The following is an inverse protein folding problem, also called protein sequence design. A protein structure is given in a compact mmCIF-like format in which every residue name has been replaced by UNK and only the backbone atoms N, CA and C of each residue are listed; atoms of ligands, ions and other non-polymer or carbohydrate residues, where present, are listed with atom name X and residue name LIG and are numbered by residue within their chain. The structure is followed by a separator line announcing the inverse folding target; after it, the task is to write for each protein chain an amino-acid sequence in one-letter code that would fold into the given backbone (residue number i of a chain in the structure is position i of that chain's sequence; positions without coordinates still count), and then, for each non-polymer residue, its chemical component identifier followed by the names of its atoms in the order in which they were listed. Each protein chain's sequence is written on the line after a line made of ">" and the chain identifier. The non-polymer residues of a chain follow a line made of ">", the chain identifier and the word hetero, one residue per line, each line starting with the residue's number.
data_IF_413390848039
#
_entry.id   IF_413390848039
#
_cell.length_a   1.000
_cell.length_b   1.000
_cell.length_c   1.000
_cell.angle_alpha   90.00
_cell.angle_beta   90.00
_cell.angle_gamma   90.00
#
_symmetry.space_group_name_H-M   'P 1'
#
loop_
_entity.id
_entity.type
_entity.pdbx_description
1 polymer ?
#
# COMPACT_ATOMS: atom_id res chain seq x y z
N UNK A 1 -21.69 -65.09 26.36
CA UNK A 1 -21.56 -63.53 26.71
C UNK A 1 -22.24 -62.41 26.83
N UNK A 2 -23.04 -61.97 27.63
CA UNK A 2 -24.43 -60.78 26.97
C UNK A 2 -23.82 -59.52 26.29
N UNK A 3 -24.29 -59.16 25.25
CA UNK A 3 -24.15 -57.58 24.92
C UNK A 3 -24.90 -57.05 25.94
N UNK A 4 -24.25 -55.27 26.88
CA UNK A 4 -25.17 -54.84 27.61
C UNK A 4 -24.96 -53.04 26.23
N UNK A 5 -26.13 -52.95 26.43
CA UNK A 5 -26.21 -51.08 25.60
C UNK A 5 -26.36 -50.76 27.05
N UNK A 6 -25.96 -49.42 26.93
CA UNK A 6 -26.55 -48.41 27.94
C UNK A 6 -25.42 -46.87 27.22
N UNK A 7 -26.54 -46.09 27.61
CA UNK A 7 -26.40 -45.00 26.69
C UNK A 7 -26.20 -43.48 27.49
N UNK A 8 -25.62 -42.35 26.71
CA UNK A 8 -25.40 -40.67 27.05
C UNK A 8 -23.92 -40.45 28.18
N UNK A 9 -23.66 -39.33 27.70
CA UNK A 9 -24.51 -38.20 27.11
C UNK A 9 -23.57 -36.93 26.07
N UNK A 10 -24.45 -36.01 25.71
CA UNK A 10 -24.38 -35.13 25.04
C UNK A 10 -22.50 -34.28 24.81
N UNK A 11 -22.36 -34.10 23.55
CA UNK A 11 -21.23 -32.42 23.56
C UNK A 11 -21.80 -31.51 22.29
N UNK A 12 -22.74 -31.08 22.95
CA UNK A 12 -23.28 -30.33 21.62
C UNK A 12 -22.51 -29.48 21.04
N UNK A 13 -22.20 -29.50 19.31
CA UNK A 13 -21.65 -29.09 18.74
C UNK A 13 -21.20 -27.11 18.74
N UNK A 14 -20.42 -27.18 19.31
CA UNK A 14 -20.38 -24.99 18.63
C UNK A 14 -20.40 -25.08 17.37
N UNK A 15 -21.55 -24.96 16.49
CA UNK A 15 -21.55 -24.67 15.53
C UNK A 15 -21.10 -22.85 15.80
N UNK A 16 -19.65 -22.36 15.90
CA UNK A 16 -19.28 -20.88 15.14
C UNK A 16 -19.57 -20.84 13.99
N UNK A 17 -20.92 -19.50 14.05
CA UNK A 17 -21.63 -19.63 12.87
C UNK A 17 -20.72 -18.82 11.98
N UNK A 18 -20.42 -19.27 10.58
CA UNK A 18 -19.57 -19.10 9.45
C UNK A 18 -20.53 -18.97 8.75
N UNK A 19 -21.77 -17.70 9.22
CA UNK A 19 -22.34 -17.69 8.17
C UNK A 19 -21.75 -17.00 7.07
N UNK A 20 -22.54 -16.77 5.91
CA UNK A 20 -21.62 -16.49 4.76
C UNK A 20 -21.66 -14.78 4.76
N UNK A 21 -20.26 -14.50 5.02
CA UNK A 21 -20.21 -12.77 4.98
C UNK A 21 -20.74 -11.91 4.23
N UNK A 22 -22.06 -11.86 4.24
CA UNK A 22 -22.49 -10.72 3.50
C UNK A 22 -21.56 -9.10 3.86
N UNK A 23 -21.74 -8.68 2.27
CA UNK A 23 -20.58 -7.37 2.46
C UNK A 23 -21.92 -6.77 2.95
N UNK A 24 -20.89 -6.09 4.13
CA UNK A 24 -21.68 -5.05 5.16
C UNK A 24 -21.45 -3.60 5.17
N UNK A 25 -22.28 -3.13 5.05
CA UNK A 25 -22.72 -1.60 5.12
C UNK A 25 -22.44 -1.21 6.69
N UNK A 26 -22.71 -1.64 7.23
CA UNK A 26 -22.08 -1.66 8.78
C UNK A 26 -20.56 -1.53 9.18
N UNK A 27 -20.51 -2.70 8.76
CA UNK A 27 -18.54 -2.69 8.55
C UNK A 27 -18.23 -1.25 8.13
N UNK A 28 -18.97 -0.89 6.42
CA UNK A 28 -18.51 0.12 6.01
C UNK A 28 -18.74 1.61 6.43
N UNK A 29 -19.79 1.66 7.65
CA UNK A 29 -19.93 3.00 7.92
C UNK A 29 -19.27 3.20 9.26
N UNK A 30 -18.58 2.00 10.08
CA UNK A 30 -18.08 1.60 10.96
C UNK A 30 -16.14 2.16 10.97
N UNK A 31 -15.99 1.42 9.49
CA UNK A 31 -14.65 2.03 8.95
C UNK A 31 -14.57 3.60 8.79
N UNK A 32 -15.70 3.85 7.63
CA UNK A 32 -15.50 5.57 7.40
C UNK A 32 -15.42 6.09 8.93
N UNK A 33 -16.29 5.96 10.02
CA UNK A 33 -16.48 6.58 11.20
C UNK A 33 -14.92 6.98 11.61
N UNK A 34 -14.50 5.49 12.06
CA UNK A 34 -12.97 5.19 12.43
C UNK A 34 -12.16 5.72 12.26
N UNK A 35 -12.02 5.71 10.72
CA UNK A 35 -10.63 5.90 9.73
C UNK A 35 -10.81 7.36 8.91
N UNK A 36 -11.90 7.56 8.10
CA UNK A 36 -11.95 8.81 7.62
C UNK A 36 -11.89 9.46 7.76
N UNK A 37 -13.26 10.17 9.09
CA UNK A 37 -13.53 11.01 9.60
C UNK A 37 -13.71 12.01 8.43
N UNK A 38 -13.10 13.05 8.93
CA UNK A 38 -13.10 14.77 8.44
C UNK A 38 -11.62 14.70 7.08
N UNK A 39 -11.25 13.52 6.81
CA UNK A 39 -10.13 13.49 5.92
C UNK A 39 -10.15 13.11 4.64
N UNK A 40 -11.57 13.23 4.15
CA UNK A 40 -12.14 12.87 2.79
C UNK A 40 -12.64 14.09 2.40
N UNK A 41 -12.24 14.28 1.08
CA UNK A 41 -12.99 15.28 0.20
C UNK A 41 -14.53 15.79 -0.47
N UNK A 42 -14.99 14.20 -0.42
CA UNK A 42 -16.28 13.71 -0.36
C UNK A 42 -17.20 13.72 0.79
N UNK A 43 -18.52 14.11 0.58
CA UNK A 43 -19.34 14.00 1.33
C UNK A 43 -19.86 12.67 2.03
N UNK A 44 -20.68 12.57 3.17
CA UNK A 44 -20.95 11.59 3.67
C UNK A 44 -21.66 10.45 3.16
N UNK A 45 -22.49 10.88 2.26
CA UNK A 45 -23.81 10.11 1.25
C UNK A 45 -22.89 9.92 0.04
N UNK A 46 -21.59 10.70 -0.50
CA UNK A 46 -20.84 9.99 -1.20
C UNK A 46 -19.81 8.88 -0.83
N UNK A 47 -19.48 9.00 0.17
CA UNK A 47 -18.86 8.19 0.99
C UNK A 47 -19.17 6.65 1.11
N UNK A 48 -20.52 6.51 1.53
CA UNK A 48 -21.43 5.96 1.61
C UNK A 48 -22.16 4.57 0.31
N UNK A 49 -21.72 6.04 -1.23
CA UNK A 49 -22.24 5.56 -1.93
C UNK A 49 -20.98 4.31 -2.72
N UNK A 50 -20.00 5.43 -2.39
CA UNK A 50 -18.81 4.50 -3.06
C UNK A 50 -18.41 3.21 -1.90
N UNK A 51 -18.79 2.69 -0.71
CA UNK A 51 -18.99 1.70 -0.35
C UNK A 51 -19.80 0.81 -0.44
N UNK A 52 -20.96 1.60 -0.78
CA UNK A 52 -22.19 0.27 -1.25
C UNK A 52 -21.37 -0.09 -2.59
N UNK A 53 -21.17 0.57 -3.45
CA UNK A 53 -20.24 0.30 -4.83
C UNK A 53 -19.23 -1.04 -4.29
N UNK A 54 -18.55 -1.01 -3.14
CA UNK A 54 -17.41 -2.02 -3.15
C UNK A 54 -18.50 -3.55 -2.83
N UNK A 55 -19.35 -3.12 -1.81
CA UNK A 55 -20.35 -4.43 -1.58
C UNK A 55 -20.61 -5.09 -3.03
N UNK A 56 -21.39 -4.33 -3.67
CA UNK A 56 -21.95 -4.74 -4.82
C UNK A 56 -20.97 -5.25 -5.49
N UNK A 57 -19.90 -4.62 -6.09
CA UNK A 57 -19.02 -5.26 -7.27
C UNK A 57 -17.97 -6.13 -6.36
N UNK A 58 -18.20 -6.79 -5.21
CA UNK A 58 -17.70 -8.08 -4.33
C UNK A 58 -18.33 -9.12 -4.59
N UNK A 59 -19.82 -9.15 -4.94
CA UNK A 59 -21.20 -10.49 -4.70
C UNK A 59 -20.59 -11.30 -5.92
N UNK A 60 -19.99 -11.47 -6.83
CA UNK A 60 -19.49 -12.07 -7.66
C UNK A 60 -18.04 -13.40 -7.03
N UNK A 61 -17.48 -12.19 -6.05
CA UNK A 61 -15.83 -12.93 -6.01
C UNK A 61 -16.27 -13.46 -4.40
N UNK A 62 -17.50 -14.19 -3.69
CA UNK A 62 -18.23 -14.19 -2.76
C UNK A 62 -17.01 -15.34 -1.98
N UNK A 63 -16.27 -15.72 -1.24
CA UNK A 63 -15.56 -16.34 -0.86
C UNK A 63 -13.90 -16.96 -1.20
N UNK A 64 -13.29 -15.72 -2.11
CA UNK A 64 -12.13 -15.33 -2.66
C UNK A 64 -11.49 -15.21 -1.70
N UNK A 65 -10.38 -15.70 -1.97
CA UNK A 65 -8.51 -15.19 -0.58
C UNK A 65 -7.87 -14.82 -1.56
N UNK A 66 -7.08 -13.83 -1.50
CA UNK A 66 -6.18 -12.62 -2.08
C UNK A 66 -5.23 -12.37 -1.34
N UNK A 67 -3.95 -13.43 -1.66
CA UNK A 67 -3.01 -12.46 -1.17
C UNK A 67 -1.80 -12.01 -1.61
N UNK A 68 -1.49 -10.77 -0.71
CA UNK A 68 -0.81 -9.88 -1.31
C UNK A 68 0.77 -9.22 -0.65
N UNK A 69 1.32 -8.51 -0.62
CA UNK A 69 2.71 -8.64 0.10
C UNK A 69 3.25 -7.30 -0.06
N UNK A 70 4.57 -6.50 0.64
CA UNK A 70 4.73 -5.70 0.65
C UNK A 70 5.97 -5.41 1.51
N UNK A 71 7.00 -4.39 1.87
CA UNK A 71 7.56 -4.27 2.41
C UNK A 71 7.60 -3.81 4.09
N UNK A 72 7.82 -4.07 4.95
CA UNK A 72 7.46 -3.37 6.35
C UNK A 72 7.79 -1.87 6.72
N UNK A 73 6.69 -1.16 6.51
CA UNK A 73 6.92 0.28 6.89
C UNK A 73 5.56 0.69 6.93
N UNK A 74 5.80 1.83 7.56
CA UNK A 74 4.34 2.24 8.82
C UNK A 74 2.88 2.12 7.91
N UNK A 75 3.11 2.95 6.48
CA UNK A 75 2.50 2.67 5.71
C UNK A 75 1.65 1.48 5.27
N UNK A 76 2.69 0.67 5.04
CA UNK A 76 2.33 -0.86 4.64
C UNK A 76 1.95 -1.79 5.57
N UNK A 77 2.11 -0.88 6.98
CA UNK A 77 1.59 -1.48 8.45
C UNK A 77 -0.30 -1.44 8.91
N UNK A 78 0.02 0.04 8.06
CA UNK A 78 -1.98 0.25 8.66
C UNK A 78 -2.40 -0.13 7.19
N UNK A 79 -2.02 -0.56 6.19
CA UNK A 79 -2.73 -1.22 4.53
C UNK A 79 -2.90 -2.36 5.62
N UNK A 80 -2.29 -3.35 6.36
CA UNK A 80 -2.60 -4.38 6.40
C UNK A 80 -3.03 -5.16 7.79
N UNK A 81 -2.70 -3.99 8.43
CA UNK A 81 -3.95 -4.05 10.09
C UNK A 81 -5.28 -3.51 9.75
N UNK A 82 -5.39 -2.64 8.99
CA UNK A 82 -6.59 -1.53 9.10
C UNK A 82 -7.23 -1.82 7.72
N UNK A 83 -6.63 -1.54 6.39
CA UNK A 83 -7.52 -1.84 5.59
C UNK A 83 -8.08 -2.92 4.94
N UNK A 84 -6.51 -4.05 4.97
CA UNK A 84 -7.23 -5.12 4.72
C UNK A 84 -8.39 -5.70 5.34
N UNK A 85 -8.17 -5.90 6.47
CA UNK A 85 -9.53 -5.96 7.18
C UNK A 85 -10.81 -5.91 7.21
N UNK A 86 -10.30 -4.36 7.17
CA UNK A 86 -11.58 -3.39 6.54
C UNK A 86 -12.40 -3.79 5.33
N UNK A 87 -11.51 -3.94 4.07
CA UNK A 87 -11.78 -4.35 3.27
C UNK A 87 -12.69 -6.13 3.07
N UNK A 88 -11.97 -6.93 4.01
CA UNK A 88 -12.65 -7.90 4.26
C UNK A 88 -14.02 -8.44 4.73
N UNK A 89 -13.95 -7.12 5.91
CA UNK A 89 -15.28 -7.06 6.76
C UNK A 89 -16.63 -6.62 5.80
N UNK A 90 -16.05 -5.40 4.75
CA UNK A 90 -17.32 -5.00 3.66
C UNK A 90 -17.37 -5.70 2.76
N UNK A 91 -16.60 -6.58 2.10
CA UNK A 91 -16.66 -7.09 0.83
C UNK A 91 -17.11 -8.76 1.18
N UNK A 92 -16.64 -9.24 2.35
CA UNK A 92 -16.02 -10.66 2.27
C UNK A 92 -15.19 -11.73 1.68
N UNK A 93 -14.75 -10.64 0.73
CA UNK A 93 -13.07 -11.13 0.26
C UNK A 93 -11.97 -11.49 0.99
N UNK A 94 -11.49 -12.42 1.55
CA UNK A 94 -10.61 -12.55 2.64
C UNK A 94 -9.27 -11.86 1.89
N UNK A 95 -8.71 -11.26 2.68
CA UNK A 95 -7.07 -10.47 2.24
C UNK A 95 -6.62 -10.94 3.36
N UNK A 96 -5.25 -11.24 3.18
CA UNK A 96 -4.20 -11.40 3.39
C UNK A 96 -2.82 -10.72 3.03
N UNK A 97 -2.55 -9.56 4.18
CA UNK A 97 -1.27 -8.73 3.65
C UNK A 97 0.10 -9.21 4.48
N UNK A 98 0.57 -9.84 3.36
CA UNK A 98 2.21 -9.86 4.44
C UNK A 98 3.03 -9.06 4.17
N UNK A 99 3.74 -8.60 5.23
CA UNK A 99 4.97 -7.59 5.38
C UNK A 99 5.80 -8.71 5.88
N UNK A 100 7.21 -8.12 5.15
CA UNK A 100 8.77 -8.69 4.77
C UNK A 100 9.16 -8.15 4.83
N UNK A 101 10.74 -7.91 4.43
CA UNK A 101 11.58 -6.97 3.81
C UNK A 101 11.67 -6.66 2.19
N UNK A 102 12.02 -5.03 2.07
CA UNK A 102 12.25 -4.93 0.74
C UNK A 102 13.04 -5.65 -0.03
N UNK A 103 14.10 -6.07 0.62
CA UNK A 103 15.09 -7.18 -0.36
C UNK A 103 13.99 -8.28 -0.81
N UNK A 104 13.01 -8.93 -0.10
CA UNK A 104 12.58 -10.40 0.29
C UNK A 104 11.19 -10.56 -0.62
N UNK A 105 10.89 -8.91 -0.63
CA UNK A 105 9.66 -8.59 -1.57
C UNK A 105 10.21 -8.93 -2.98
N UNK A 106 11.59 -8.32 -3.47
CA UNK A 106 11.82 -8.13 -4.67
C UNK A 106 12.18 -9.60 -5.22
N UNK A 107 12.58 -10.63 -4.18
CA UNK A 107 13.22 -12.21 -4.15
C UNK A 107 11.99 -12.83 -4.57
N UNK A 108 10.28 -12.62 -4.24
CA UNK A 108 9.52 -13.37 -4.36
C UNK A 108 8.76 -13.04 -5.71
N UNK A 109 8.64 -11.63 -5.91
CA UNK A 109 8.47 -11.23 -7.08
C UNK A 109 9.41 -12.10 -8.12
N UNK A 110 10.31 -12.02 -7.92
CA UNK A 110 11.34 -12.81 -8.68
C UNK A 110 11.11 -14.00 -9.38
N UNK A 111 11.15 -15.02 -8.01
CA UNK A 111 10.60 -16.18 -8.24
C UNK A 111 9.53 -16.64 -8.40
N UNK A 112 8.27 -15.54 -8.54
CA UNK A 112 6.61 -15.87 -8.97
C UNK A 112 7.35 -15.68 -10.74
N UNK A 113 7.77 -14.52 -11.00
CA UNK A 113 8.26 -14.26 -12.59
C UNK A 113 9.14 -15.37 -13.62
N UNK A 114 9.59 -16.00 -12.74
CA UNK A 114 10.73 -16.98 -13.24
C UNK A 114 10.00 -18.56 -13.21
N UNK A 115 9.18 -18.61 -12.20
CA UNK A 115 8.45 -20.15 -12.08
C UNK A 115 7.30 -20.21 -12.49
N UNK A 116 6.61 -18.76 -12.81
CA UNK A 116 5.13 -19.24 -12.95
C UNK A 116 4.25 -19.94 -12.27
N UNK A 117 4.57 -19.65 -11.07
CA UNK A 117 3.64 -20.16 -10.15
C UNK A 117 3.13 -18.84 -9.16
N UNK A 118 1.82 -19.26 -8.57
CA UNK A 118 1.28 -17.42 -8.38
C UNK A 118 1.64 -17.69 -6.89
N UNK A 119 2.63 -17.21 -6.23
CA UNK A 119 2.78 -16.52 -4.60
C UNK A 119 2.18 -15.93 -4.01
N UNK A 120 1.64 -14.59 -4.77
CA UNK A 120 0.93 -13.10 -4.06
C UNK A 120 0.27 -12.93 -5.26
N UNK A 121 -0.88 -12.32 -5.43
CA UNK A 121 -1.83 -12.28 -6.16
C UNK A 121 -1.51 -11.07 -6.68
N UNK A 122 -0.82 -9.64 -5.32
CA UNK A 122 -0.71 -8.63 -5.76
C UNK A 122 0.90 -8.25 -4.96
N UNK A 123 1.35 -7.13 -5.36
CA UNK A 123 2.90 -6.85 -4.59
C UNK A 123 2.49 -5.27 -4.53
N UNK A 124 3.11 -4.87 -3.74
CA UNK A 124 3.20 -2.97 -4.02
C UNK A 124 5.22 -3.48 -3.77
N UNK A 125 5.29 -3.16 -4.82
CA UNK A 125 6.64 -2.89 -4.95
C UNK A 125 7.48 -1.50 -5.89
N UNK A 126 8.58 -1.63 -5.43
CA UNK A 126 8.78 -0.05 -6.47
C UNK A 126 8.48 0.27 -7.85
N UNK A 127 8.25 2.02 -8.00
CA UNK A 127 8.03 2.12 -9.31
C UNK A 127 9.40 2.02 -10.14
N UNK A 128 10.80 1.86 -9.79
CA UNK A 128 11.76 1.17 -10.29
C UNK A 128 11.61 0.15 -10.95
N UNK A 129 10.85 -0.77 -11.00
CA UNK A 129 10.32 -2.25 -11.50
C UNK A 129 9.48 -1.95 -12.92
N UNK A 130 9.05 -0.59 -12.64
CA UNK A 130 8.04 -0.40 -14.52
C UNK A 130 8.70 -0.87 -15.81
N UNK A 131 10.19 -0.75 -15.53
CA UNK A 131 11.17 -0.98 -16.61
C UNK A 131 10.85 -2.89 -16.82
N UNK A 132 11.16 -3.29 -15.69
CA UNK A 132 10.36 -4.88 -15.80
C UNK A 132 9.41 -5.59 -15.88
N UNK A 133 8.41 -4.68 -15.69
CA UNK A 133 7.03 -5.08 -15.37
C UNK A 133 6.31 -4.78 -17.24
N UNK A 134 6.92 -3.84 -17.71
CA UNK A 134 6.65 -3.46 -19.00
C UNK A 134 7.26 -4.51 -20.09
N UNK A 135 8.54 -4.48 -19.61
CA UNK A 135 9.07 -5.69 -20.67
C UNK A 135 9.50 -7.24 -20.67
N UNK A 136 8.52 -7.50 -19.08
CA UNK A 136 8.50 -9.00 -19.43
C UNK A 136 6.77 -9.21 -19.03
N UNK A 137 6.21 -8.25 -19.35
CA UNK A 137 4.50 -8.65 -19.82
C UNK A 137 4.03 -10.04 -18.98
N UNK A 138 4.66 -9.81 -17.70
CA UNK A 138 3.89 -10.94 -16.43
C UNK A 138 2.64 -10.03 -15.31
N UNK A 139 2.93 -8.75 -16.06
CA UNK A 139 1.95 -7.76 -15.01
C UNK A 139 1.20 -7.78 -15.40
N UNK A 140 -0.51 -6.79 -15.34
CA UNK A 140 -1.43 -6.49 -16.00
C UNK A 140 -1.50 -5.47 -16.31
N UNK A 141 -1.47 -4.84 -17.79
CA UNK A 141 -1.92 -3.72 -18.07
C UNK A 141 -3.05 -2.89 -17.59
N UNK A 142 -2.97 -2.19 -16.64
CA UNK A 142 -3.99 -1.49 -15.82
C UNK A 142 -4.90 -0.75 -16.81
N UNK A 143 -3.93 0.26 -18.00
CA UNK A 143 -5.08 0.84 -19.00
C UNK A 143 -6.21 0.18 -19.73
N UNK A 144 -5.42 -0.79 -20.06
CA UNK A 144 -6.46 -1.59 -21.15
C UNK A 144 -7.21 -2.56 -20.19
N UNK A 145 -6.79 -2.86 -19.11
CA UNK A 145 -7.17 -3.74 -18.30
C UNK A 145 -9.19 -3.63 -17.88
N UNK A 146 -8.54 -2.08 -16.81
CA UNK A 146 -9.66 -1.21 -16.74
C UNK A 146 -11.17 -0.77 -17.40
N UNK A 147 -10.03 -0.79 -18.89
CA UNK A 147 -11.49 -0.52 -20.05
C UNK A 147 -11.81 -1.94 -20.41
N UNK A 148 -11.63 -2.69 -20.31
CA UNK A 148 -12.05 -4.38 -20.48
C UNK A 148 -12.23 -5.13 -19.47
N UNK A 149 -11.90 -6.23 -19.17
CA UNK A 149 -11.13 -7.54 -18.04
C UNK A 149 -12.28 -7.26 -17.09
N UNK A 150 -11.42 -5.83 -16.23
CA UNK A 150 -11.70 -4.97 -15.05
C UNK A 150 -12.53 -4.01 -15.01
N UNK A 151 -13.33 -4.23 -16.43
CA UNK A 151 -14.34 -2.78 -16.11
C UNK A 151 -15.69 -2.74 -14.87
N UNK A 152 -15.94 -4.09 -14.77
CA UNK A 152 -16.98 -4.07 -13.94
C UNK A 152 -16.77 -4.01 -12.31
N UNK A 153 -15.50 -4.19 -11.89
CA UNK A 153 -14.45 -4.07 -11.35
C UNK A 153 -14.13 -2.81 -11.12
N UNK A 154 -13.84 -1.53 -11.77
CA UNK A 154 -13.33 -0.36 -12.08
C UNK A 154 -13.88 0.62 -10.94
N UNK A 155 -13.41 1.22 -9.91
CA UNK A 155 -14.59 2.11 -9.34
C UNK A 155 -14.88 2.78 -10.26
N UNK A 156 -16.55 3.48 -10.36
CA UNK A 156 -16.80 4.58 -10.89
C UNK A 156 -16.15 6.26 -10.41
N UNK A 157 -15.35 5.79 -9.36
CA UNK A 157 -15.05 7.40 -8.68
C UNK A 157 -13.50 6.72 -8.71
N UNK A 158 -12.55 6.23 -9.40
CA UNK A 158 -11.47 6.21 -9.30
C UNK A 158 -10.66 7.41 -10.59
N UNK A 159 -10.23 8.31 -9.89
CA UNK A 159 -9.52 9.45 -11.05
C UNK A 159 -8.00 9.25 -11.02
N UNK A 160 -8.08 8.48 -11.97
CA UNK A 160 -6.63 8.14 -12.53
C UNK A 160 -5.54 9.59 -12.68
N UNK A 161 -6.34 10.53 -13.09
CA UNK A 161 -5.83 11.84 -12.85
C UNK A 161 -5.45 12.48 -11.62
N UNK A 162 -6.13 12.36 -10.19
CA UNK A 162 -5.63 12.82 -9.07
C UNK A 162 -4.17 12.20 -8.72
N UNK A 163 -3.90 10.76 -9.03
CA UNK A 163 -2.86 10.30 -8.55
C UNK A 163 -1.52 11.22 -8.69
N UNK A 164 -0.50 11.63 -8.05
CA UNK A 164 0.91 12.04 -8.32
C UNK A 164 1.66 11.08 -8.74
N UNK A 165 2.31 11.35 -9.55
CA UNK A 165 2.99 10.59 -9.98
C UNK A 165 3.08 9.13 -10.80
N UNK A 166 2.20 9.04 -11.53
CA UNK A 166 1.64 8.20 -12.39
C UNK A 166 2.43 8.14 -13.94
N UNK A 167 3.35 8.89 -13.99
CA UNK A 167 4.66 8.83 -14.60
C UNK A 167 6.17 8.04 -14.53
N UNK A 168 5.57 8.01 -13.16
CA UNK A 168 6.59 6.68 -12.36
C UNK A 168 6.21 5.16 -12.78
N UNK A 169 5.00 5.42 -13.11
CA UNK A 169 4.65 3.85 -12.47
C UNK A 169 4.05 3.72 -14.42
N UNK A 170 4.52 4.91 -15.31
CA UNK A 170 4.01 4.29 -16.93
C UNK A 170 4.86 3.85 -17.43
N UNK A 171 4.54 2.69 -18.49
CA UNK A 171 5.60 2.85 -19.47
C UNK A 171 5.63 3.95 -20.52
N UNK A 172 6.99 3.30 -21.67
CA UNK A 172 7.15 4.06 -22.87
C UNK A 172 6.07 3.82 -24.06
N UNK A 173 5.10 3.66 -23.79
CA UNK A 173 4.28 3.19 -24.53
C UNK A 173 2.62 4.01 -23.88
N UNK A 174 2.53 4.22 -22.73
CA UNK A 174 1.72 5.45 -21.90
C UNK A 174 0.83 4.79 -21.47
N UNK A 175 1.31 3.76 -21.16
CA UNK A 175 0.17 2.76 -20.37
C UNK A 175 0.84 2.68 -18.88
N UNK A 176 -0.42 2.45 -17.94
CA UNK A 176 -0.28 2.31 -16.56
C UNK A 176 0.10 0.48 -16.52
N UNK A 177 0.94 0.44 -15.62
CA UNK A 177 0.87 -0.61 -14.75
C UNK A 177 1.54 -0.92 -13.70
N UNK A 178 1.22 -0.08 -12.67
CA UNK A 178 1.26 0.12 -11.05
C UNK A 178 0.48 1.53 -10.25
N UNK A 179 -0.64 1.37 -9.66
CA UNK A 179 -0.83 2.06 -9.02
C UNK A 179 -0.04 2.61 -7.65
N UNK A 180 -0.14 3.88 -7.59
CA UNK A 180 0.78 4.68 -7.15
C UNK A 180 0.19 4.47 -5.61
N UNK A 181 0.49 3.46 -4.75
CA UNK A 181 -0.39 3.60 -3.15
C UNK A 181 0.71 4.95 -2.19
N UNK A 182 1.82 4.64 -2.37
CA UNK A 182 2.68 5.62 -1.91
C UNK A 182 4.23 6.49 -2.72
N UNK A 183 4.73 6.92 -2.15
CA UNK A 183 5.79 8.26 -2.76
C UNK A 183 6.61 8.63 -1.58
N UNK A 184 8.25 8.64 -1.43
CA UNK A 184 8.83 9.25 -1.24
C UNK A 184 9.72 10.48 -1.66
N UNK A 185 9.51 11.23 -0.88
CA UNK A 185 9.75 12.64 -1.32
C UNK A 185 11.44 12.61 -0.96
N UNK A 186 12.53 12.39 -1.86
CA UNK A 186 13.97 12.79 -1.39
C UNK A 186 14.31 13.95 -0.68
N UNK A 187 14.53 14.37 0.53
CA UNK A 187 14.32 15.75 1.45
C UNK A 187 15.73 15.98 1.50
N UNK A 188 16.38 16.86 1.77
CA UNK A 188 17.23 17.68 2.65
C UNK A 188 17.07 17.81 3.92
N UNK A 189 17.49 16.94 4.67
CA UNK A 189 17.63 17.06 6.05
C UNK A 189 19.00 17.41 7.09
N UNK A 190 18.41 18.50 7.60
CA UNK A 190 19.61 19.41 8.54
C UNK A 190 18.64 19.73 9.77
N UNK A 191 20.43 19.98 10.61
CA UNK A 191 20.33 20.49 12.18
C UNK A 191 20.21 22.40 12.25
N UNK A 192 18.79 22.70 11.92
CA UNK A 192 18.47 24.33 11.97
C UNK A 192 19.10 24.64 13.18
N UNK A 193 19.63 24.21 14.11
CA UNK A 193 19.88 25.29 14.94
C UNK A 193 21.54 24.97 15.16
N UNK A 194 22.09 24.03 14.49
CA UNK A 194 23.54 24.22 13.86
C UNK A 194 23.47 25.40 12.66
N UNK A 195 22.74 25.64 11.58
CA UNK A 195 22.74 26.11 10.80
C UNK A 195 22.62 27.47 11.22
N UNK A 196 22.03 27.93 12.68
CA UNK A 196 21.50 29.38 12.78
C UNK A 196 22.30 29.47 14.16
N UNK A 197 23.22 28.71 14.74
CA UNK A 197 24.53 29.32 15.25
C UNK A 197 25.50 30.35 15.15
N UNK A 198 25.40 30.92 15.65
CA UNK A 198 26.55 32.44 15.39
C UNK A 198 27.43 32.11 15.06
N UNK A 199 28.36 30.99 16.16
CA UNK A 199 29.74 30.71 15.84
C UNK A 199 29.86 30.07 15.00
N UNK A 200 28.61 28.79 14.35
CA UNK A 200 29.22 27.87 13.61
C UNK A 200 28.78 28.76 11.94
N UNK A 201 28.32 29.61 11.93
CA UNK A 201 28.43 30.73 11.16
C UNK A 201 29.26 31.04 10.82
N UNK A 202 30.10 31.86 11.30
CA UNK A 202 31.84 32.85 11.49
C UNK A 202 32.53 31.89 11.81
N UNK A 203 32.72 30.43 11.99
CA UNK A 203 33.87 29.77 11.43
C UNK A 203 33.74 29.08 10.30
N UNK A 204 32.27 28.72 9.28
CA UNK A 204 32.38 28.34 8.58
C UNK A 204 32.58 29.35 7.34
N UNK A 205 32.39 30.62 7.66
CA UNK A 205 32.55 31.99 6.40
C UNK A 205 34.24 31.77 7.15
N UNK A 206 34.73 31.98 7.60
CA UNK A 206 35.95 32.29 7.97
C UNK A 206 37.04 30.95 7.31
N UNK A 207 36.44 29.61 7.34
CA UNK A 207 37.28 28.33 6.48
C UNK A 207 36.86 28.54 4.95
N UNK A 208 35.51 28.63 4.22
CA UNK A 208 35.62 28.57 3.26
C UNK A 208 34.77 29.82 2.34
N UNK A 209 34.81 30.76 3.37
CA UNK A 209 34.51 32.15 2.16
C UNK A 209 33.11 32.57 2.26
N UNK A 210 32.14 31.12 1.88
CA UNK A 210 30.82 31.41 1.85
C UNK A 210 30.00 31.15 3.51
N UNK A 211 28.46 31.80 2.84
CA UNK A 211 27.42 31.88 4.40
C UNK A 211 27.32 30.34 4.75
N UNK A 212 26.87 30.08 6.13
CA UNK A 212 26.40 28.62 6.22
C UNK A 212 25.21 28.35 5.93
N UNK A 213 24.33 27.85 4.89
CA UNK A 213 23.23 28.38 4.55
C UNK A 213 22.58 26.62 4.18
N UNK A 214 21.44 26.58 3.75
CA UNK A 214 20.78 25.53 2.91
C UNK A 214 21.60 25.21 1.56
N UNK A 215 22.25 24.10 0.86
CA UNK A 215 22.83 23.70 -0.02
C UNK A 215 22.51 24.17 -1.22
N UNK A 216 22.60 24.51 -2.04
CA UNK A 216 22.25 24.61 -3.62
C UNK A 216 23.14 23.43 -4.65
N UNK A 217 24.06 22.88 -4.63
CA UNK A 217 24.94 22.53 -5.10
C UNK A 217 25.50 21.48 -3.92
N UNK A 218 25.82 20.41 -4.71
CA UNK A 218 26.60 19.14 -3.75
C UNK A 218 28.00 19.57 -3.48
N UNK A 219 28.98 20.70 -3.99
CA UNK A 219 30.06 21.13 -3.69
C UNK A 219 29.79 21.86 -2.47
N UNK A 220 28.75 22.59 -2.19
CA UNK A 220 28.39 23.41 -0.65
C UNK A 220 27.83 22.29 0.12
N UNK A 221 26.94 21.35 -0.19
CA UNK A 221 26.55 20.24 1.00
C UNK A 221 27.86 19.63 1.24
N UNK A 222 28.94 19.45 0.25
CA UNK A 222 30.35 18.89 0.91
C UNK A 222 30.79 19.64 1.87
N UNK A 223 30.90 20.69 1.42
CA UNK A 223 31.95 21.89 2.40
C UNK A 223 31.14 21.92 4.09
N UNK A 224 29.69 21.49 3.97
CA UNK A 224 29.19 21.84 5.25
C UNK A 224 29.56 20.40 6.04
N UNK A 225 29.40 19.11 4.77
CA UNK A 225 29.73 17.72 5.47
C UNK A 225 31.06 18.21 6.14
N UNK A 226 32.22 18.48 5.52
CA UNK A 226 33.54 19.19 6.09
C UNK A 226 33.57 19.87 7.35
N UNK A 227 32.90 20.68 7.53
CA UNK A 227 32.58 21.34 8.69
C UNK A 227 31.97 20.69 9.56
N UNK A 228 31.12 19.85 9.55
CA UNK A 228 30.34 19.49 10.75
C UNK A 228 30.75 18.21 11.26
N UNK A 229 32.10 17.25 10.81
CA UNK A 229 32.48 16.13 10.87
C UNK A 229 33.31 16.10 11.04
N UNK A 230 34.49 17.10 10.78
CA UNK A 230 35.93 17.12 11.69
C UNK A 230 36.02 18.15 12.41
N UNK A 231 36.49 17.53 13.80
CA UNK A 231 36.57 18.42 14.87
C UNK A 231 38.34 18.82 14.93
#
# INVERSE_FOLDING_TARGET
>A
MKTQWMVSAAAIAIAIGSGPAFADMDAAKTFLDAEVKELSSIDRTAQEAEMQWFVDAAKPFAGMDIKVVSETIATHEYESKVLAPAFTAITGIKVTHDLIGEGDVVEKLQTQMQSGENIYDAYVNDSDLIGTHWRYNQVRNLTDWMAAEGKDVTSPTLDIADFVGTSFTSAPDGKLYQLPTQQFANLYWFRYDWFNDEKNKADFQAKYGTELRVPETWAEYLNQVEFFTKD
#
